data_IF_441572926145
#
_entry.id   IF_441572926145
#
_cell.length_a   1.000
_cell.length_b   1.000
_cell.length_c   1.000
_cell.angle_alpha   90.00
_cell.angle_beta   90.00
_cell.angle_gamma   90.00
#
_symmetry.space_group_name_H-M   'P 1'
#
loop_
_entity.id
_entity.type
_entity.pdbx_description
1 polymer ?
#
# COMPACT_ATOMS: atom_id res chain seq x y z
N UNK A 1 15.59 11.02 -16.04
CA UNK A 1 16.47 11.51 -14.76
C UNK A 1 15.52 12.24 -13.67
N UNK A 2 15.82 11.95 -12.63
CA UNK A 2 14.92 12.97 -11.96
C UNK A 2 15.26 14.16 -11.41
N UNK A 3 15.44 15.05 -11.47
CA UNK A 3 15.88 16.38 -10.91
C UNK A 3 15.84 16.61 -9.32
N UNK A 4 16.61 16.27 -8.92
CA UNK A 4 16.52 16.15 -7.06
C UNK A 4 16.75 17.34 -6.78
N UNK A 5 17.32 18.55 -7.17
CA UNK A 5 17.28 19.86 -6.98
C UNK A 5 16.03 20.47 -6.64
N UNK A 6 15.42 20.36 -8.03
CA UNK A 6 13.99 21.02 -8.29
C UNK A 6 13.05 20.13 -7.20
N UNK A 7 13.37 18.78 -6.88
CA UNK A 7 12.22 18.04 -5.83
C UNK A 7 12.75 18.31 -4.65
N UNK A 8 13.78 18.54 -4.10
CA UNK A 8 13.92 18.95 -3.11
C UNK A 8 13.48 20.61 -2.83
N UNK A 9 13.27 21.46 -3.73
CA UNK A 9 13.07 22.59 -3.30
C UNK A 9 11.15 22.49 -3.23
N UNK A 10 11.00 21.50 -4.43
CA UNK A 10 9.13 21.34 -4.30
C UNK A 10 8.75 20.80 -2.95
N UNK A 11 9.54 19.86 -2.55
CA UNK A 11 9.12 19.21 -0.86
C UNK A 11 9.63 20.57 -0.02
N UNK A 12 10.70 21.41 0.32
CA UNK A 12 10.47 22.32 1.02
C UNK A 12 9.33 23.04 0.76
N UNK A 13 9.18 23.90 -0.49
CA UNK A 13 7.91 24.52 -0.42
C UNK A 13 6.37 24.33 -0.21
N UNK A 14 6.37 23.12 -0.23
CA UNK A 14 5.11 22.39 0.08
C UNK A 14 4.73 21.83 1.81
N UNK A 15 6.06 21.75 2.59
CA UNK A 15 5.85 21.79 3.86
C UNK A 15 5.81 23.22 4.27
N UNK A 16 6.17 24.39 3.61
CA UNK A 16 5.42 25.53 4.42
C UNK A 16 5.02 26.14 3.64
N UNK A 17 3.83 25.44 2.92
CA UNK A 17 2.32 25.93 2.37
C UNK A 17 1.64 24.82 2.72
N UNK A 18 1.44 24.23 3.59
CA UNK A 18 0.48 22.81 4.05
C UNK A 18 -0.52 23.09 4.26
N UNK A 19 -1.36 23.27 3.59
CA UNK A 19 -3.33 23.45 3.61
C UNK A 19 -3.95 22.53 2.93
N UNK A 20 -3.33 21.17 2.16
CA UNK A 20 -4.30 20.69 1.17
C UNK A 20 -3.49 19.48 1.39
N UNK A 21 -3.88 18.27 2.15
CA UNK A 21 -3.95 16.77 2.18
C UNK A 21 -4.70 16.53 0.91
N UNK A 22 -3.97 15.67 0.36
CA UNK A 22 -4.40 14.64 -0.61
C UNK A 22 -5.06 13.46 -0.44
N UNK A 23 -4.46 12.84 0.56
CA UNK A 23 -5.37 12.25 1.58
C UNK A 23 -4.54 11.33 3.05
N UNK A 24 -5.51 11.72 4.03
CA UNK A 24 -5.01 11.70 5.53
C UNK A 24 -4.92 10.52 5.95
N UNK A 25 -4.24 9.44 4.87
CA UNK A 25 -5.16 7.71 4.80
C UNK A 25 -3.86 7.19 5.06
N UNK A 26 -2.72 7.11 4.88
CA UNK A 26 -1.27 6.48 4.69
C UNK A 26 -0.97 6.38 5.67
N UNK A 27 -0.53 5.15 5.85
CA UNK A 27 0.12 4.75 7.45
C UNK A 27 1.34 5.75 7.91
N UNK A 28 2.05 6.19 6.46
CA UNK A 28 3.49 6.14 6.53
C UNK A 28 3.65 7.74 6.16
N UNK A 29 2.74 8.18 5.19
CA UNK A 29 2.63 9.84 4.19
C UNK A 29 1.80 10.11 3.91
N UNK A 30 1.35 11.33 3.97
CA UNK A 30 -0.02 11.70 3.04
C UNK A 30 0.57 12.44 1.53
N UNK A 31 0.33 11.32 0.22
CA UNK A 31 0.63 11.66 -1.01
C UNK A 31 0.55 13.37 -1.33
N UNK A 32 1.17 13.41 -2.10
CA UNK A 32 0.85 15.20 -2.72
C UNK A 32 0.95 15.37 -4.32
N UNK A 33 -0.12 15.98 -5.18
CA UNK A 33 0.80 16.29 -6.29
C UNK A 33 1.23 17.46 -6.63
N UNK A 34 1.77 18.01 -7.00
CA UNK A 34 2.25 19.56 -7.22
C UNK A 34 1.14 20.23 -8.50
N UNK A 35 0.47 21.64 -8.34
CA UNK A 35 -0.48 21.83 -9.07
C UNK A 35 0.30 22.49 -10.47
N UNK A 36 1.23 22.93 -10.30
CA UNK A 36 2.33 22.71 -11.97
C UNK A 36 4.03 22.46 -11.33
N UNK A 37 4.49 23.06 -12.58
CA UNK A 37 5.91 22.97 -12.46
C UNK A 37 6.38 21.06 -13.32
N UNK A 38 7.64 20.93 -13.20
CA UNK A 38 8.30 19.72 -13.70
C UNK A 38 7.63 18.41 -13.06
N UNK A 39 6.64 18.52 -11.88
CA UNK A 39 6.43 17.81 -11.44
C UNK A 39 4.76 17.32 -11.27
N UNK A 40 4.34 18.16 -11.88
CA UNK A 40 2.89 18.22 -12.15
C UNK A 40 2.18 17.46 -12.47
N UNK A 41 2.76 16.64 -13.25
CA UNK A 41 2.55 15.12 -13.80
C UNK A 41 2.79 13.79 -12.76
N UNK A 42 3.20 14.53 -11.71
CA UNK A 42 3.68 13.05 -10.71
C UNK A 42 2.87 12.98 -9.14
N UNK A 43 3.01 12.28 -8.37
CA UNK A 43 2.41 11.92 -7.40
C UNK A 43 3.41 11.60 -6.39
N UNK A 44 3.82 13.12 -4.98
CA UNK A 44 5.07 12.68 -4.61
C UNK A 44 4.64 11.98 -3.47
N UNK A 45 5.46 10.85 -2.85
CA UNK A 45 5.27 10.53 -1.50
C UNK A 45 6.49 10.95 -0.66
N UNK A 46 6.61 11.31 0.34
CA UNK A 46 7.90 11.94 1.70
C UNK A 46 7.65 10.80 3.18
N UNK A 47 9.07 10.20 3.58
CA UNK A 47 8.65 9.73 3.98
C UNK A 47 9.51 10.50 5.37
N UNK A 48 8.86 10.54 6.49
CA UNK A 48 9.62 11.77 7.46
C UNK A 48 9.78 10.74 8.63
N UNK A 49 10.79 9.81 8.39
CA UNK A 49 11.64 8.95 9.81
C UNK A 49 13.22 9.40 9.37
N UNK A 50 13.75 8.62 11.02
CA UNK A 50 15.08 8.78 11.14
C UNK A 50 15.63 7.66 10.62
N UNK A 51 16.64 7.70 10.04
CA UNK A 51 17.29 6.45 9.62
C UNK A 51 18.57 6.91 8.96
N UNK A 52 19.70 5.75 9.54
CA UNK A 52 21.26 6.14 9.50
C UNK A 52 21.35 5.68 7.52
N UNK A 53 22.17 6.03 7.17
CA UNK A 53 22.46 6.24 5.32
C UNK A 53 22.57 4.54 5.00
N UNK A 54 22.91 3.73 5.93
CA UNK A 54 23.11 2.86 5.54
C UNK A 54 21.90 1.68 5.22
N UNK A 55 21.02 1.95 6.37
CA UNK A 55 19.96 1.67 6.40
C UNK A 55 19.18 2.38 4.94
N UNK A 56 19.10 3.66 4.91
CA UNK A 56 18.48 4.19 3.65
C UNK A 56 18.68 3.67 2.08
N UNK A 57 20.29 3.37 2.13
CA UNK A 57 20.66 2.66 0.92
C UNK A 57 20.51 1.33 0.86
N UNK A 58 20.28 0.68 2.02
CA UNK A 58 19.42 -0.91 1.51
C UNK A 58 18.35 -0.53 1.18
N UNK A 59 17.21 0.27 1.64
CA UNK A 59 15.63 0.20 1.45
C UNK A 59 15.27 1.12 0.34
N UNK A 60 16.64 2.17 -0.70
CA UNK A 60 16.58 2.61 -1.84
C UNK A 60 16.72 0.79 -2.64
N UNK A 61 17.82 0.10 -3.04
CA UNK A 61 18.15 -0.81 -3.19
C UNK A 61 16.81 -2.22 -3.29
N UNK A 62 16.41 -2.21 -2.04
CA UNK A 62 15.01 -2.94 -1.76
C UNK A 62 13.61 -2.49 -2.47
N UNK A 63 13.88 -1.64 -2.60
CA UNK A 63 12.42 -0.51 -3.52
C UNK A 63 12.83 -0.86 -4.92
N UNK A 64 14.10 -0.54 -5.10
CA UNK A 64 14.52 -0.83 -7.14
C UNK A 64 14.05 -2.30 -7.06
N UNK A 65 14.32 -3.11 -6.50
CA UNK A 65 14.31 -4.82 -6.32
C UNK A 65 12.92 -5.23 -6.44
N UNK A 66 11.84 -4.17 -5.08
CA UNK A 66 10.79 -4.50 -5.07
C UNK A 66 9.69 -4.24 -6.33
N UNK A 67 10.19 -3.07 -6.87
CA UNK A 67 9.62 -2.72 -8.22
C UNK A 67 9.71 -3.65 -9.35
N UNK A 68 11.24 -3.99 -9.66
CA UNK A 68 11.33 -4.57 -10.54
C UNK A 68 10.89 -6.47 -10.54
N UNK A 69 10.50 -6.92 -9.16
CA UNK A 69 9.63 -8.09 -9.10
C UNK A 69 8.47 -8.01 -8.80
N UNK A 70 7.41 -7.19 -8.72
CA UNK A 70 6.46 -6.74 -9.01
C UNK A 70 5.73 -7.15 -10.35
N UNK A 71 6.94 -6.32 -11.15
CA UNK A 71 6.57 -6.06 -12.74
C UNK A 71 6.99 -7.20 -13.46
N UNK A 72 8.67 -8.11 -12.71
CA UNK A 72 8.03 -9.30 -13.34
C UNK A 72 7.41 -10.34 -13.12
N UNK A 73 6.51 -10.28 -11.84
CA UNK A 73 5.24 -11.14 -11.55
C UNK A 73 4.01 -10.52 -12.33
N UNK A 74 4.09 -9.49 -13.38
CA UNK A 74 3.18 -9.38 -14.33
C UNK A 74 1.97 -8.51 -13.65
N UNK A 75 2.66 -7.71 -12.29
CA UNK A 75 1.46 -6.27 -11.81
C UNK A 75 2.30 -5.22 -12.67
N UNK A 76 0.93 -4.68 -13.42
CA UNK A 76 1.22 -3.26 -13.60
C UNK A 76 1.29 -2.39 -12.76
N UNK A 77 2.45 -1.39 -13.08
CA UNK A 77 2.67 0.17 -12.14
C UNK A 77 2.73 1.42 -12.75
N UNK A 78 2.28 2.50 -12.71
CA UNK A 78 2.54 3.51 -12.70
C UNK A 78 3.86 3.86 -13.01
N UNK A 79 4.62 4.53 -13.77
CA UNK A 79 6.32 5.12 -13.46
C UNK A 79 6.64 5.33 -12.08
N UNK A 80 7.40 4.65 -11.42
CA UNK A 80 7.79 4.81 -9.94
C UNK A 80 9.18 4.81 -9.38
N UNK A 81 9.87 5.96 -9.14
CA UNK A 81 11.05 6.09 -8.81
C UNK A 81 11.53 6.36 -7.45
N UNK A 82 12.40 5.87 -6.95
CA UNK A 82 13.09 6.56 -5.22
C UNK A 82 14.03 7.00 -5.24
N UNK A 83 14.02 7.81 -4.32
CA UNK A 83 15.14 9.08 -4.30
C UNK A 83 15.70 9.30 -2.56
N UNK A 84 16.88 9.34 -2.35
CA UNK A 84 17.58 9.56 -1.10
C UNK A 84 17.42 11.38 -1.33
N UNK A 85 16.76 12.08 -0.88
CA UNK A 85 17.15 13.68 -0.85
C UNK A 85 17.07 14.23 0.31
N UNK A 86 18.21 15.40 0.07
CA UNK A 86 18.88 16.08 1.49
C UNK A 86 18.12 17.06 1.21
N UNK A 87 16.94 17.16 2.29
CA UNK A 87 16.07 18.17 2.46
C UNK A 87 16.60 19.65 2.60
N UNK A 88 17.60 19.49 4.01
CA UNK A 88 17.91 20.27 4.72
C UNK A 88 19.51 20.89 4.46
N UNK A 89 20.32 20.25 3.40
CA UNK A 89 21.45 20.54 2.95
C UNK A 89 22.75 20.49 4.05
N UNK A 90 22.02 19.76 4.76
CA UNK A 90 22.87 18.93 6.47
C UNK A 90 23.68 17.20 6.11
N UNK A 91 23.31 16.91 4.73
CA UNK A 91 23.50 15.31 4.40
C UNK A 91 22.67 14.49 5.30
N UNK A 92 21.89 14.95 5.70
CA UNK A 92 20.76 14.40 5.93
C UNK A 92 19.43 13.78 4.78
N UNK A 93 19.94 11.95 4.42
CA UNK A 93 18.45 11.61 3.25
C UNK A 93 17.44 11.22 3.55
N UNK A 94 16.35 11.95 2.56
CA UNK A 94 14.83 11.68 3.11
C UNK A 94 14.28 10.75 1.35
N UNK A 95 14.18 9.91 2.21
CA UNK A 95 13.13 8.95 1.33
C UNK A 95 11.86 9.47 0.69
N UNK A 96 12.09 9.56 -0.60
CA UNK A 96 10.80 10.19 -1.22
C UNK A 96 10.89 9.14 -2.60
N UNK A 97 9.05 8.90 -2.95
CA UNK A 97 9.17 8.25 -3.88
C UNK A 97 8.16 9.40 -5.00
N UNK A 98 8.50 9.16 -6.14
CA UNK A 98 8.19 9.95 -7.33
C UNK A 98 7.45 8.89 -8.19
N UNK A 99 6.27 9.18 -8.13
CA UNK A 99 5.40 8.14 -9.07
C UNK A 99 4.71 9.06 -10.28
N UNK A 100 4.28 8.40 -11.54
CA UNK A 100 3.40 8.62 -12.17
C UNK A 100 2.30 9.20 -11.44
N UNK A 101 1.38 10.24 -11.90
CA UNK A 101 0.21 10.28 -11.07
C UNK A 101 -1.19 9.60 -12.25
N UNK A 102 -1.78 9.04 -11.50
CA UNK A 102 -3.02 8.56 -12.41
C UNK A 102 -3.89 9.58 -11.97
N UNK A 103 -5.09 9.28 -12.56
CA UNK A 103 -6.22 9.85 -12.65
C UNK A 103 -7.26 10.16 -11.29
N UNK A 104 -7.62 10.81 -10.77
CA UNK A 104 -8.24 10.93 -9.08
C UNK A 104 -9.71 10.03 -9.70
N UNK A 105 -10.28 9.90 -10.81
CA UNK A 105 -11.76 9.49 -11.02
C UNK A 105 -11.17 7.87 -11.86
N UNK A 106 -10.11 7.60 -11.89
CA UNK A 106 -9.44 6.09 -11.77
C UNK A 106 -9.07 5.19 -10.63
N UNK A 107 -9.53 5.67 -9.40
CA UNK A 107 -9.27 5.48 -8.16
C UNK A 107 -9.59 4.33 -7.43
N UNK A 108 -9.62 2.88 -7.53
CA UNK A 108 -10.88 2.16 -7.37
C UNK A 108 -11.75 1.89 -6.17
N UNK A 109 -10.66 2.51 -4.64
CA UNK A 109 -11.66 2.74 -3.77
C UNK A 109 -12.99 4.24 -3.87
N UNK A 110 -12.31 5.32 -4.37
CA UNK A 110 -13.16 6.39 -4.70
C UNK A 110 -14.37 5.38 -5.73
N UNK A 111 -14.31 4.98 -6.51
CA UNK A 111 -14.99 4.18 -7.80
C UNK A 111 -16.01 3.82 -6.91
N UNK A 112 -15.22 2.57 -6.37
CA UNK A 112 -16.47 1.67 -5.43
C UNK A 112 -17.53 2.13 -4.24
N UNK A 113 -16.71 3.50 -3.96
CA UNK A 113 -17.87 3.84 -2.99
C UNK A 113 -19.65 4.43 -3.68
N UNK A 114 -19.09 4.77 -4.75
CA UNK A 114 -19.95 5.55 -5.43
C UNK A 114 -20.70 4.74 -6.29
N UNK A 115 -19.86 3.36 -7.04
CA UNK A 115 -20.63 2.83 -8.09
C UNK A 115 -21.22 1.40 -7.79
N UNK A 116 -22.18 0.87 -8.56
CA UNK A 116 -23.05 0.05 -8.40
C UNK A 116 -22.59 -1.33 -7.94
N UNK A 117 -23.35 -2.27 -7.86
CA UNK A 117 -22.41 -3.67 -7.36
C UNK A 117 -22.47 -4.24 -8.47
N UNK A 118 -22.75 -4.23 -10.06
CA UNK A 118 -21.82 -4.82 -11.08
C UNK A 118 -20.03 -4.23 -10.83
N UNK A 119 -20.59 -2.54 -11.11
CA UNK A 119 -19.06 -1.73 -11.21
C UNK A 119 -18.03 -2.84 -10.40
N UNK A 120 -18.71 -2.41 -8.74
CA UNK A 120 -17.36 -3.25 -7.78
C UNK A 120 -17.01 -4.82 -7.63
N UNK A 121 -18.19 -5.00 -8.09
CA UNK A 121 -17.59 -6.15 -8.63
C UNK A 121 -16.55 -6.61 -9.73
N UNK A 122 -16.78 -6.24 -10.74
CA UNK A 122 -16.24 -5.45 -11.91
C UNK A 122 -14.57 -5.53 -11.44
N UNK A 123 -14.61 -4.57 -10.74
CA UNK A 123 -13.37 -3.66 -9.85
C UNK A 123 -12.42 -5.04 -9.06
N UNK A 124 -13.24 -5.33 -8.22
CA UNK A 124 -12.67 -6.85 -7.32
C UNK A 124 -12.01 -7.60 -8.43
N UNK A 125 -12.55 -8.28 -9.58
CA UNK A 125 -11.89 -8.95 -10.61
C UNK A 125 -10.79 -8.51 -10.73
N UNK A 126 -11.16 -7.30 -11.32
CA UNK A 126 -9.38 -6.84 -12.17
C UNK A 126 -8.50 -6.80 -10.94
N UNK A 127 -8.81 -5.98 -9.65
CA UNK A 127 -7.70 -6.24 -8.62
C UNK A 127 -7.43 -7.63 -8.21
N UNK A 128 -8.45 -8.84 -8.31
CA UNK A 128 -7.70 -10.09 -7.97
C UNK A 128 -7.38 -10.89 -9.15
N UNK A 129 -7.64 -10.60 -10.19
CA UNK A 129 -6.81 -11.74 -11.26
C UNK A 129 -4.47 -10.31 -11.47
N UNK A 130 -5.09 -9.39 -10.57
CA UNK A 130 -3.38 -8.76 -10.74
C UNK A 130 -3.12 -9.81 -9.03
N UNK A 131 -3.89 -9.60 -7.94
CA UNK A 131 -3.14 -10.55 -7.02
C UNK A 131 -2.68 -12.13 -7.25
N UNK A 132 -3.43 -12.59 -7.95
CA UNK A 132 -3.24 -14.23 -8.14
C UNK A 132 -2.64 -14.25 -9.50
N UNK A 133 -2.28 -13.09 -10.29
CA UNK A 133 -0.92 -13.59 -11.14
C UNK A 133 0.46 -13.27 -10.48
N UNK A 134 0.21 -11.91 -9.33
CA UNK A 134 1.61 -11.89 -8.63
C UNK A 134 1.86 -13.19 -7.63
N UNK A 135 1.23 -13.97 -7.15
CA UNK A 135 1.40 -14.88 -6.08
C UNK A 135 1.45 -16.23 -6.95
N UNK A 136 1.17 -16.62 -7.86
CA UNK A 136 1.52 -17.85 -8.99
C UNK A 136 2.93 -17.61 -9.65
N UNK A 137 3.88 -16.28 -10.02
CA UNK A 137 4.65 -16.06 -10.43
C UNK A 137 5.55 -16.03 -9.00
N UNK A 138 5.05 -15.20 -8.00
CA UNK A 138 5.86 -15.19 -6.79
C UNK A 138 6.58 -16.90 -6.40
N UNK A 139 6.11 -17.84 -6.80
CA UNK A 139 6.46 -18.98 -5.94
C UNK A 139 7.99 -19.37 -6.82
N UNK A 140 8.05 -18.98 -8.05
CA UNK A 140 9.63 -18.74 -8.64
C UNK A 140 10.31 -17.66 -8.26
N UNK A 141 10.23 -16.95 -7.18
CA UNK A 141 11.12 -15.68 -6.56
C UNK A 141 11.54 -16.27 -5.15
N UNK A 142 12.88 -16.17 -5.40
CA UNK A 142 13.83 -17.09 -4.44
C UNK A 142 13.76 -15.98 -3.16
N UNK A 143 13.64 -15.23 -3.36
CA UNK A 143 13.36 -13.83 -1.85
C UNK A 143 12.17 -13.99 -1.44
N UNK A 144 12.02 -13.60 -0.19
CA UNK A 144 10.89 -13.51 0.31
C UNK A 144 10.05 -12.30 -0.33
N UNK A 145 9.00 -11.74 -0.62
CA UNK A 145 8.62 -11.21 -1.03
C UNK A 145 7.48 -10.94 -0.62
N UNK A 146 6.18 -9.94 -0.89
CA UNK A 146 5.12 -9.66 0.09
C UNK A 146 4.21 -8.86 -1.13
N UNK A 147 2.46 -8.72 -0.94
CA UNK A 147 1.71 -7.69 -2.02
C UNK A 147 0.96 -6.88 -0.77
N UNK A 148 0.92 -6.10 -0.55
CA UNK A 148 -0.31 -5.11 -0.05
C UNK A 148 -1.53 -4.80 -0.88
N UNK A 149 -2.76 -5.70 -0.82
CA UNK A 149 -3.56 -5.76 -1.87
C UNK A 149 -4.90 -4.73 -1.35
N UNK A 150 -4.70 -3.79 -0.60
CA UNK A 150 -6.03 -2.94 -0.27
C UNK A 150 -6.82 -2.57 -1.82
N UNK A 151 -7.79 -2.12 -1.69
CA UNK A 151 -8.50 -1.64 -2.90
C UNK A 151 -8.26 0.25 -2.78
N UNK A 152 -7.32 0.35 -1.85
CA UNK A 152 -6.86 1.95 -1.80
C UNK A 152 -5.30 1.75 -2.95
N UNK A 153 -4.89 0.93 -2.93
CA UNK A 153 -3.69 0.51 -3.54
C UNK A 153 -3.83 0.21 -5.22
N UNK A 154 -5.14 0.59 -5.95
CA UNK A 154 -5.53 0.43 -6.74
C UNK A 154 -6.40 1.55 -7.77
N UNK A 155 -5.66 1.27 -8.96
CA UNK A 155 -6.75 1.78 -9.46
C UNK A 155 -7.11 1.24 -11.27
N UNK A 156 -8.38 1.54 -11.57
CA UNK A 156 -9.05 1.09 -12.35
C UNK A 156 -9.05 1.94 -13.47
N UNK A 157 -8.17 1.22 -14.75
CA UNK A 157 -8.01 1.48 -16.10
C UNK A 157 -8.16 0.72 -17.50
N UNK A 158 -9.75 1.20 -17.86
CA UNK A 158 -9.71 0.21 -19.48
C UNK A 158 -9.85 -1.69 -19.16
N UNK A 159 -10.48 -0.98 -17.68
CA UNK A 159 -11.16 -2.66 -17.14
C UNK A 159 -10.07 -3.57 -16.23
N UNK A 160 -8.71 -3.03 -16.43
CA UNK A 160 -7.30 -3.31 -15.88
C UNK A 160 -7.16 -2.48 -14.63
N UNK A 161 -6.81 -3.10 -13.64
CA UNK A 161 -5.67 -2.78 -12.32
C UNK A 161 -4.48 -2.55 -12.35
N UNK A 162 -4.03 -1.52 -12.04
CA UNK A 162 -2.58 -0.91 -11.81
C UNK A 162 -2.80 -0.08 -10.51
N UNK A 163 -1.82 -1.19 -9.75
CA UNK A 163 -0.89 -0.96 -8.45
C UNK A 163 0.12 0.07 -8.22
N UNK A 164 -0.06 0.75 -7.62
CA UNK A 164 0.27 2.30 -7.21
C UNK A 164 1.33 1.90 -5.52
N UNK A 165 1.30 0.64 -4.77
CA UNK A 165 1.84 1.11 -3.36
C UNK A 165 2.94 0.55 -3.35
N UNK A 166 3.74 0.77 -3.25
CA UNK A 166 5.35 0.05 -3.41
C UNK A 166 6.02 0.36 -1.57
N UNK A 167 5.78 0.58 -1.25
CA UNK A 167 5.88 1.17 0.37
C UNK A 167 5.14 0.90 1.13
N UNK A 168 5.58 0.19 2.60
CA UNK A 168 7.40 -0.96 2.19
C UNK A 168 7.68 -1.18 1.29
N UNK A 169 8.73 -1.03 0.86
CA UNK A 169 9.13 -2.11 0.06
C UNK A 169 9.12 -3.93 0.21
N UNK A 170 8.42 -4.95 0.10
CA UNK A 170 8.02 -5.75 0.71
C UNK A 170 8.84 -6.46 0.61
N UNK A 171 10.30 -6.55 0.04
CA UNK A 171 11.21 -7.56 -0.26
C UNK A 171 12.75 -7.30 0.43
N UNK A 172 13.16 -8.28 0.82
CA UNK A 172 14.72 -8.35 1.66
C UNK A 172 15.00 -8.13 2.87
N UNK A 173 13.77 -8.01 3.57
CA UNK A 173 13.26 -7.93 5.07
C UNK A 173 12.89 -9.47 5.40
N UNK A 174 13.33 -9.29 6.32
CA UNK A 174 12.51 -10.43 7.74
C UNK A 174 11.46 -9.86 8.05
N UNK A 175 10.73 -10.65 9.02
CA UNK A 175 9.41 -10.68 9.72
C UNK A 175 9.73 -9.16 10.98
N UNK A 176 11.10 -9.58 11.28
CA UNK A 176 10.98 -8.39 12.55
C UNK A 176 11.84 -7.13 11.80
N UNK A 177 12.91 -6.86 11.12
CA UNK A 177 13.02 -6.05 10.13
C UNK A 177 12.42 -5.12 9.94
N UNK A 178 11.16 -6.09 8.85
CA UNK A 178 10.23 -4.89 8.42
C UNK A 178 8.83 -4.52 9.82
N UNK A 179 8.95 -5.05 10.65
CA UNK A 179 8.52 -4.44 11.76
C UNK A 179 9.10 -3.61 12.12
N UNK A 180 10.83 -3.29 12.31
CA UNK A 180 11.13 -2.04 12.50
C UNK A 180 10.74 -0.99 11.32
N UNK A 181 11.02 -1.38 10.61
CA UNK A 181 10.78 -0.30 9.39
C UNK A 181 9.38 0.41 9.22
N UNK A 182 8.64 -0.28 9.49
CA UNK A 182 7.03 -0.02 10.01
C UNK A 182 6.88 1.23 10.52
N UNK A 183 7.66 1.10 12.10
CA UNK A 183 7.59 1.71 13.46
C UNK A 183 8.16 3.02 13.20
N UNK A 184 9.54 2.76 12.30
CA UNK A 184 10.34 3.95 11.94
C UNK A 184 10.15 4.93 11.37
N UNK A 185 9.31 4.73 10.17
CA UNK A 185 8.68 5.66 9.12
C UNK A 185 7.03 5.93 9.66
N UNK A 186 6.37 5.26 10.44
CA UNK A 186 4.88 5.60 11.11
C UNK A 186 5.18 7.72 11.02
N UNK A 187 3.99 7.62 10.43
CA UNK A 187 3.25 9.25 10.44
C UNK A 187 3.78 9.81 11.97
N UNK A 188 2.87 9.02 13.15
CA UNK A 188 2.91 9.34 14.59
C UNK A 188 4.15 9.36 14.93
N UNK A 189 4.52 10.53 15.58
CA UNK A 189 6.34 10.41 16.95
C UNK A 189 5.90 9.56 17.97
N UNK A 190 4.45 9.45 18.34
CA UNK A 190 3.99 8.42 19.52
C UNK A 190 4.91 7.35 19.13
N UNK A 191 4.03 6.30 17.85
CA UNK A 191 4.10 5.35 17.38
C UNK A 191 5.56 4.78 17.46
N UNK A 192 6.64 5.69 17.18
CA UNK A 192 7.87 5.53 17.21
C UNK A 192 8.08 5.41 18.60
N UNK A 193 7.72 6.35 19.26
CA UNK A 193 8.50 6.01 21.13
C UNK A 193 7.83 5.03 21.78
N UNK A 194 6.67 4.49 21.30
CA UNK A 194 5.85 3.59 22.12
C UNK A 194 6.14 1.99 20.85
N UNK A 195 6.72 2.48 19.93
CA UNK A 195 6.81 0.95 19.03
C UNK A 195 7.83 -0.33 19.95
N UNK A 196 8.94 0.27 20.50
CA UNK A 196 9.98 -1.07 20.64
C UNK A 196 8.69 -2.22 21.84
N UNK A 197 7.64 -1.68 22.62
CA UNK A 197 6.59 -2.39 23.14
C UNK A 197 5.53 -3.18 22.68
N UNK A 198 5.17 -2.32 21.19
CA UNK A 198 4.55 -2.71 20.17
C UNK A 198 4.93 -3.24 18.80
N UNK A 199 6.48 -3.84 18.92
CA UNK A 199 6.48 -4.48 17.85
C UNK A 199 6.17 -5.67 17.19
N UNK A 200 5.93 -6.53 18.20
CA UNK A 200 5.34 -8.04 17.93
C UNK A 200 4.19 -7.71 17.73
N UNK A 201 3.23 -6.55 18.17
CA UNK A 201 1.97 -6.22 17.24
C UNK A 201 2.25 -5.85 15.99
N UNK A 202 2.90 -5.01 15.70
CA UNK A 202 2.95 -4.12 14.28
C UNK A 202 3.64 -5.85 13.16
N UNK A 203 4.24 -6.24 13.38
CA UNK A 203 5.34 -7.48 13.26
C UNK A 203 4.03 -8.30 12.85
N UNK A 204 2.90 -8.82 13.70
CA UNK A 204 1.57 -9.26 12.76
C UNK A 204 0.98 -9.08 11.64
N UNK A 205 0.89 -7.45 11.68
CA UNK A 205 0.33 -6.97 10.69
C UNK A 205 0.61 -6.90 9.16
N UNK A 206 1.67 -7.10 8.86
CA UNK A 206 2.37 -7.12 7.53
C UNK A 206 2.27 -8.79 7.36
N UNK A 207 2.03 -9.87 8.06
CA UNK A 207 1.65 -11.43 8.04
C UNK A 207 1.18 -11.46 6.65
N UNK A 208 -0.35 -10.58 6.66
CA UNK A 208 -1.53 -10.46 5.64
C UNK A 208 -1.02 -10.59 4.17
N UNK A 209 0.47 -9.81 4.25
CA UNK A 209 1.31 -9.11 3.01
C UNK A 209 1.72 -10.37 2.71
N UNK A 210 2.18 -11.32 3.44
CA UNK A 210 3.53 -12.32 3.03
C UNK A 210 2.35 -13.79 2.84
N UNK A 211 1.24 -13.94 2.80
CA UNK A 211 0.28 -14.94 2.66
C UNK A 211 -0.36 -14.71 1.48
N UNK A 212 -0.36 -15.63 0.39
CA UNK A 212 -1.23 -15.63 -0.99
C UNK A 212 -2.84 -15.42 -0.81
N UNK A 213 -3.63 -16.57 0.52
CA UNK A 213 -4.69 -16.36 0.63
C UNK A 213 -5.06 -15.04 1.45
N UNK A 214 -4.49 -15.18 2.48
CA UNK A 214 -4.74 -13.82 3.31
C UNK A 214 -5.04 -12.23 2.72
N UNK A 215 -4.18 -12.29 1.28
CA UNK A 215 -3.99 -11.12 0.14
C UNK A 215 -5.66 -10.95 -0.22
N UNK A 216 -6.06 -12.11 -1.05
CA UNK A 216 -7.51 -12.27 -0.92
C UNK A 216 -8.47 -11.57 -0.53
N UNK A 217 -8.41 -12.95 1.15
CA UNK A 217 -9.29 -11.98 2.09
C UNK A 217 -9.06 -10.56 2.65
N UNK A 218 -8.02 -10.26 1.91
CA UNK A 218 -7.23 -8.56 3.34
C UNK A 218 -8.31 -7.98 1.80
N UNK A 219 -8.25 -8.17 0.18
CA UNK A 219 -9.00 -7.48 -0.45
C UNK A 219 -10.58 -7.44 -0.45
N UNK A 220 -10.90 -8.48 -0.25
CA UNK A 220 -12.45 -8.74 0.20
C UNK A 220 -13.28 -8.24 1.62
N UNK A 221 -12.42 -8.54 2.41
CA UNK A 221 -12.84 -7.31 3.43
C UNK A 221 -12.43 -6.27 3.45
N UNK A 222 -11.73 -5.35 2.70
CA UNK A 222 -11.65 -3.95 2.72
C UNK A 222 -12.77 -3.76 1.76
N UNK A 223 -13.46 -4.35 0.62
CA UNK A 223 -14.75 -3.89 0.03
C UNK A 223 -15.83 -4.42 1.28
N UNK A 224 -15.97 -5.32 1.39
CA UNK A 224 -17.03 -5.48 2.46
C UNK A 224 -17.38 -4.89 3.69
N UNK A 225 -15.71 -3.92 4.36
CA UNK A 225 -16.12 -2.70 4.88
C UNK A 225 -16.44 -1.41 4.02
N UNK A 226 -15.94 -1.25 3.21
CA UNK A 226 -16.29 0.24 2.52
C UNK A 226 -18.09 -0.11 1.75
N UNK A 227 -18.72 -1.24 1.82
CA UNK A 227 -19.88 -1.00 0.85
C UNK A 227 -20.46 -2.20 1.40
N UNK A 228 -20.91 -2.35 3.12
CA UNK A 228 -21.59 -3.38 3.55
C UNK A 228 -22.65 -4.05 2.91
N UNK A 229 -23.46 -3.43 2.09
CA UNK A 229 -25.00 -3.61 1.68
C UNK A 229 -24.10 -4.59 0.47
N UNK A 230 -23.28 -4.60 -0.20
CA UNK A 230 -22.89 -6.16 -1.21
C UNK A 230 -22.12 -7.00 -0.46
N UNK A 231 -22.17 -7.16 0.62
CA UNK A 231 -21.23 -8.05 1.70
C UNK A 231 -21.45 -9.41 1.25
N UNK A 232 -22.60 -10.17 0.77
CA UNK A 232 -22.55 -11.34 0.71
C UNK A 232 -22.49 -11.22 -0.73
N UNK A 233 -22.09 -10.17 -1.76
CA UNK A 233 -21.72 -10.79 -3.36
C UNK A 233 -20.57 -10.56 -3.33
N UNK A 234 -19.62 -9.96 -2.60
CA UNK A 234 -18.31 -10.14 -2.70
C UNK A 234 -17.58 -10.78 -1.68
N UNK A 235 -18.44 -11.68 -0.73
CA UNK A 235 -18.17 -13.13 -0.45
C UNK A 235 -18.33 -14.20 -1.53
N UNK A 236 -19.75 -14.09 -1.89
CA UNK A 236 -19.27 -15.31 -2.65
C UNK A 236 -18.41 -14.88 -4.47
N UNK A 237 -18.23 -13.79 -4.83
CA UNK A 237 -17.48 -13.11 -5.67
C UNK A 237 -16.06 -13.74 -5.18
N UNK A 238 -15.54 -13.54 -4.08
CA UNK A 238 -14.40 -14.16 -3.32
C UNK A 238 -14.05 -15.61 -3.41
N UNK A 239 -15.28 -16.47 -2.71
CA UNK A 239 -14.90 -17.83 -3.21
C UNK A 239 -14.92 -18.29 -4.14
N UNK A 240 -15.94 -17.74 -5.42
CA UNK A 240 -15.38 -18.23 -6.74
C UNK A 240 -14.37 -17.94 -7.28
N UNK A 241 -13.52 -16.89 -6.61
CA UNK A 241 -12.41 -16.38 -7.62
C UNK A 241 -11.34 -17.18 -6.90
N UNK A 242 -11.78 -17.38 -5.74
CA UNK A 242 -10.10 -17.91 -4.71
C UNK A 242 -10.38 -19.80 -5.66
N UNK A 243 -11.34 -20.45 -6.02
CA UNK A 243 -11.48 -21.59 -6.17
C UNK A 243 -10.81 -21.59 -7.96
N UNK A 244 -11.11 -20.48 -8.75
CA UNK A 244 -10.58 -20.82 -10.28
C UNK A 244 -9.87 -19.80 -10.58
N UNK A 245 -9.09 -19.40 -10.06
CA UNK A 245 -8.02 -18.56 -10.17
C UNK A 245 -6.36 -18.29 -9.27
N UNK A 246 -6.74 -18.97 -8.06
CA UNK A 246 -5.93 -19.24 -6.97
C UNK A 246 -6.16 -21.09 -6.52
N UNK A 247 -6.48 -21.91 -7.35
CA UNK A 247 -6.90 -23.12 -6.30
C UNK A 247 -6.05 -23.80 -5.70
N UNK A 248 -4.70 -23.62 -5.53
CA UNK A 248 -4.10 -24.16 -4.86
C UNK A 248 -3.56 -23.41 -3.56
N UNK A 249 -4.51 -22.61 -3.20
CA UNK A 249 -4.36 -21.92 -2.19
C UNK A 249 -6.33 -21.85 -1.63
N UNK A 250 -6.95 -22.10 -2.09
CA UNK A 250 -8.57 -22.15 -2.02
C UNK A 250 -9.13 -22.88 -0.74
N UNK A 251 -8.74 -23.88 0.07
CA UNK A 251 -9.28 -23.82 1.43
C UNK A 251 -8.32 -23.11 2.16
N UNK A 252 -7.33 -22.69 2.46
CA UNK A 252 -6.78 -21.77 3.58
C UNK A 252 -8.11 -20.56 3.12
N UNK A 253 -8.22 -19.89 1.90
CA UNK A 253 -9.15 -18.78 1.25
C UNK A 253 -10.46 -18.99 1.86
N UNK A 254 -11.08 -19.77 1.30
CA UNK A 254 -12.58 -20.04 1.71
C UNK A 254 -12.44 -20.25 3.11
N UNK A 255 -12.10 -20.71 3.88
CA UNK A 255 -12.01 -20.66 5.34
C UNK A 255 -11.78 -18.99 6.20
N UNK A 256 -11.01 -17.98 5.16
CA UNK A 256 -10.59 -17.09 5.70
C UNK A 256 -12.01 -15.98 4.84
N UNK A 257 -12.86 -17.03 4.33
CA UNK A 257 -13.69 -15.95 3.61
C UNK A 257 -15.27 -16.67 3.93
N UNK A 258 -15.47 -17.09 5.23
CA UNK A 258 -16.53 -17.70 5.72
C UNK A 258 -17.60 -16.56 6.39
N UNK A 259 -16.84 -15.47 6.53
CA UNK A 259 -18.24 -14.09 6.55
C UNK A 259 -17.20 -12.85 6.33
N UNK A 260 -17.64 -11.95 6.42
CA UNK A 260 -17.25 -10.92 6.24
C UNK A 260 -16.07 -10.38 7.22
N UNK A 261 -14.78 -10.55 6.55
CA UNK A 261 -13.42 -10.48 7.12
C UNK A 261 -13.09 -9.23 8.31
N UNK A 262 -12.86 -9.77 9.11
CA UNK A 262 -13.00 -8.64 10.61
C UNK A 262 -11.36 -8.16 10.50
N UNK A 263 -11.26 -6.81 10.82
CA UNK A 263 -9.69 -6.84 11.45
C UNK A 263 -9.30 -6.99 12.68
N UNK A 264 -8.42 -7.21 12.68
CA UNK A 264 -8.02 -8.07 14.04
C UNK A 264 -8.50 -7.08 15.29
N UNK A 265 -9.29 -7.40 16.29
CA UNK A 265 -9.79 -6.98 17.10
C UNK A 265 -8.73 -5.74 18.24
N UNK A 266 -7.57 -6.33 18.29
CA UNK A 266 -6.45 -5.28 18.87
C UNK A 266 -6.17 -3.86 17.95
N UNK A 267 -5.84 -4.15 16.88
CA UNK A 267 -5.91 -3.41 15.96
C UNK A 267 -6.98 -2.20 15.63
N UNK A 268 -8.65 -2.45 15.76
CA UNK A 268 -9.48 -2.03 16.03
C UNK A 268 -9.64 -0.71 17.16
N UNK A 269 -9.19 -1.76 18.01
CA UNK A 269 -8.85 -0.84 19.28
C UNK A 269 -7.48 0.19 19.69
N UNK A 270 -6.62 -0.37 18.90
CA UNK A 270 -5.35 0.75 18.72
C UNK A 270 -5.33 1.91 17.89
N UNK A 271 -6.15 1.68 16.61
CA UNK A 271 -6.51 2.54 16.02
C UNK A 271 -7.15 3.98 16.58
N UNK A 272 -8.22 3.25 17.53
CA UNK A 272 -9.08 4.28 18.09
C UNK A 272 -8.73 4.77 19.19
N UNK A 273 -7.34 4.54 19.65
CA UNK A 273 -6.72 5.10 21.75
C UNK A 273 -5.71 5.98 20.30
N UNK A 274 -5.21 5.62 19.09
CA UNK A 274 -4.04 6.51 18.24
C UNK A 274 -4.65 7.67 17.64
N UNK A 275 -6.15 7.73 17.38
CA UNK A 275 -6.83 8.86 17.10
C UNK A 275 -6.34 8.47 14.99
N UNK A 276 -6.13 7.53 14.79
CA UNK A 276 -5.58 6.58 13.34
C UNK A 276 -6.89 6.55 12.97
N UNK A 277 -8.34 7.36 13.24
CA UNK A 277 -9.28 7.49 12.58
C UNK A 277 -8.87 8.00 11.26
N UNK A 278 -8.83 7.69 10.55
CA UNK A 278 -9.06 7.89 9.44
C UNK A 278 -10.68 7.78 9.04
N UNK A 279 -11.48 8.55 8.54
CA UNK A 279 -13.16 8.33 8.82
C UNK A 279 -13.15 6.61 9.04
N UNK A 280 -13.82 6.00 10.31
CA UNK A 280 -14.37 4.71 10.44
C UNK A 280 -15.20 4.61 8.86
N UNK A 281 -15.82 3.82 8.33
CA UNK A 281 -16.82 3.39 7.51
C UNK A 281 -17.89 4.19 8.15
N UNK A 282 -18.01 5.12 7.26
CA UNK A 282 -19.36 5.61 7.03
C UNK A 282 -19.35 6.19 4.98
#
# INVERSE_FOLDING_TARGET
>A
MTDLAALADLIRADTATRGRTISRLGYFCAPFQPPSGPFSDKVIKVYRGSADDAALERMARAHDDYVRVLTECGVTLPETAFHLVDLDGTGSRTPVIVQEALPLDSLMRPRMRDGSREETIAMMQAAGEVIARFWIAAEHVEERVGFHPSIRNFAIRDGKAIFFDTFPPLIHYNRDDMGKLLLQFSEKRLMRLIGPLMQARVTGIQDEWYSPPETLVGLVGSACRLRPEYADDYLDWGRSFAKSHMAQWADEALHGLDGPPQLPGYWTGFRKLLGLQGEPNV
#
